data_IF_429852736123
#
_entry.id   IF_429852736123
#
_cell.length_a   1.000
_cell.length_b   1.000
_cell.length_c   1.000
_cell.angle_alpha   90.00
_cell.angle_beta   90.00
_cell.angle_gamma   90.00
#
_symmetry.space_group_name_H-M   'P 1'
#
loop_
_entity.id
_entity.type
_entity.pdbx_description
1 polymer ?
#
# COMPACT_ATOMS: atom_id res chain seq x y z
N UNK A 1 14.17 -13.53 -14.90
CA UNK A 1 13.84 -13.67 -13.55
C UNK A 1 14.34 -12.83 -13.06
N UNK A 2 14.75 -11.62 -12.88
CA UNK A 2 15.35 -10.18 -12.54
C UNK A 2 14.68 -8.77 -12.73
N UNK A 3 13.58 -8.54 -12.04
CA UNK A 3 13.16 -7.20 -11.85
C UNK A 3 12.67 -6.92 -10.53
N UNK A 4 13.54 -7.20 -9.40
CA UNK A 4 13.47 -7.27 -8.02
C UNK A 4 14.23 -6.10 -7.98
N UNK A 5 14.28 -5.09 -7.72
CA UNK A 5 15.04 -3.80 -6.99
C UNK A 5 16.35 -4.37 -6.11
N UNK A 6 17.20 -4.46 -6.05
CA UNK A 6 17.84 -5.01 -5.45
C UNK A 6 18.11 -4.86 -3.75
N UNK A 7 17.73 -3.27 -3.13
CA UNK A 7 17.52 -2.61 -2.19
C UNK A 7 15.43 -2.61 -1.84
N UNK A 8 15.68 -2.23 -0.54
CA UNK A 8 14.02 -1.98 0.23
C UNK A 8 13.65 -0.47 -0.42
N UNK A 9 14.77 -0.04 -0.25
CA UNK A 9 14.67 1.73 -1.05
C UNK A 9 14.45 1.96 -2.38
N UNK A 10 14.71 1.03 -3.36
CA UNK A 10 14.31 1.28 -4.79
C UNK A 10 13.07 1.54 -4.94
N UNK A 11 12.62 2.66 -5.90
CA UNK A 11 11.34 2.84 -6.09
C UNK A 11 10.84 1.90 -7.77
N UNK A 12 10.00 1.24 -7.54
CA UNK A 12 9.82 0.32 -9.29
C UNK A 12 9.46 1.22 -9.62
N UNK A 13 9.55 1.09 -11.38
CA UNK A 13 9.10 1.80 -12.54
C UNK A 13 8.54 0.88 -13.42
N UNK A 14 6.98 1.48 -12.88
CA UNK A 14 5.95 0.98 -13.60
C UNK A 14 5.69 1.14 -15.04
N UNK A 15 6.39 2.47 -15.92
CA UNK A 15 6.28 2.54 -16.88
C UNK A 15 7.30 1.06 -17.94
N UNK A 16 8.07 0.69 -17.23
CA UNK A 16 8.85 -0.76 -17.71
C UNK A 16 8.17 -2.28 -17.72
N UNK A 17 6.90 -2.25 -16.83
CA UNK A 17 6.43 -3.63 -16.86
C UNK A 17 4.77 -2.60 -17.52
N UNK A 18 4.25 -2.63 -17.97
CA UNK A 18 2.98 -1.91 -18.73
C UNK A 18 1.96 -3.37 -18.28
N UNK A 19 2.02 -4.59 -18.88
CA UNK A 19 1.44 -5.31 -18.59
C UNK A 19 1.20 -6.37 -16.88
N UNK A 20 1.97 -5.86 -16.31
CA UNK A 20 2.22 -6.16 -14.80
C UNK A 20 2.70 -7.80 -14.56
N UNK A 21 3.82 -7.91 -15.50
CA UNK A 21 4.63 -9.15 -15.55
C UNK A 21 5.46 -9.57 -14.48
N UNK A 22 6.13 -8.91 -13.55
CA UNK A 22 6.94 -8.41 -12.47
C UNK A 22 5.99 -8.22 -11.27
N UNK A 23 5.26 -6.59 -11.38
CA UNK A 23 4.33 -6.38 -10.02
C UNK A 23 2.97 -6.22 -10.53
N UNK A 24 2.37 -7.34 -10.22
CA UNK A 24 1.03 -7.64 -10.83
C UNK A 24 0.47 -6.16 -10.45
N UNK A 25 -0.45 -6.00 -11.81
CA UNK A 25 -1.68 -4.89 -11.64
C UNK A 25 -2.24 -4.71 -10.26
N UNK A 26 -3.06 -5.66 -10.24
CA UNK A 26 -3.92 -6.02 -8.70
C UNK A 26 -2.66 -5.44 -7.34
N UNK A 27 -1.38 -6.01 -7.29
CA UNK A 27 -0.57 -5.44 -6.02
C UNK A 27 -0.99 -4.64 -5.66
N UNK A 28 -1.34 -4.43 -3.84
CA UNK A 28 -1.40 -3.30 -3.22
C UNK A 28 -0.83 -2.13 -3.32
N UNK A 29 0.83 -2.25 -3.36
CA UNK A 29 1.68 -1.36 -3.71
C UNK A 29 1.43 -0.46 -4.80
N UNK A 30 0.93 -1.04 -5.98
CA UNK A 30 0.52 -0.50 -7.07
C UNK A 30 -0.55 0.33 -7.55
N UNK A 31 -2.33 -0.60 -6.75
CA UNK A 31 -3.21 0.15 -6.60
C UNK A 31 -3.08 0.88 -5.80
N UNK A 32 -2.27 0.90 -4.52
CA UNK A 32 -1.73 2.28 -3.53
C UNK A 32 -1.17 3.53 -4.27
N UNK A 33 -0.34 3.48 -5.40
CA UNK A 33 0.22 4.43 -5.54
C UNK A 33 0.72 3.82 -6.87
N UNK A 34 0.10 4.03 -8.06
CA UNK A 34 0.17 4.24 -9.16
C UNK A 34 1.47 4.57 -10.10
N UNK A 35 1.66 5.70 -8.81
CA UNK A 35 2.83 6.86 -9.24
C UNK A 35 2.52 7.70 -10.46
N UNK A 36 1.42 7.84 -10.61
CA UNK A 36 1.28 8.89 -12.18
C UNK A 36 1.18 10.46 -11.42
N UNK A 37 1.33 11.33 -12.44
CA UNK A 37 1.44 13.11 -11.81
C UNK A 37 0.15 12.84 -10.89
N UNK A 38 -1.26 12.22 -11.58
CA UNK A 38 -2.24 12.54 -10.72
C UNK A 38 -2.26 11.86 -9.40
N UNK A 39 -1.90 10.47 -9.17
CA UNK A 39 -1.51 10.06 -7.62
C UNK A 39 -0.61 10.84 -6.96
N UNK A 40 0.11 11.96 -7.21
CA UNK A 40 1.40 12.96 -6.53
C UNK A 40 0.12 13.51 -4.81
N UNK A 41 -1.02 14.10 -5.72
CA UNK A 41 -1.07 14.63 -4.18
C UNK A 41 -2.00 13.41 -3.61
N UNK A 42 -2.22 12.19 -3.97
CA UNK A 42 -2.80 11.75 -3.05
C UNK A 42 -2.13 10.69 -1.53
N UNK A 43 -0.73 11.72 -1.95
CA UNK A 43 0.38 10.82 -0.77
C UNK A 43 -0.02 10.69 0.73
N UNK A 44 0.20 9.84 1.07
CA UNK A 44 -0.40 10.00 2.65
C UNK A 44 0.92 9.34 3.54
N UNK A 45 1.13 9.91 4.94
CA UNK A 45 1.99 9.40 5.81
C UNK A 45 1.94 8.30 6.50
N UNK A 46 2.02 6.85 6.17
CA UNK A 46 1.14 5.81 6.79
C UNK A 46 2.53 5.38 8.31
N UNK A 47 1.76 5.58 9.49
CA UNK A 47 2.72 5.09 10.79
C UNK A 47 1.44 4.11 11.24
N UNK A 48 1.56 2.58 10.53
CA UNK A 48 1.09 1.54 11.53
C UNK A 48 1.62 0.96 12.69
N UNK A 49 0.39 0.64 13.52
CA UNK A 49 0.97 -0.42 15.05
C UNK A 49 0.74 -1.72 14.73
N UNK A 50 1.54 -3.00 15.28
CA UNK A 50 1.12 -4.38 14.79
C UNK A 50 0.41 -4.61 16.01
N UNK A 51 -0.89 -5.13 16.42
CA UNK A 51 -1.63 -5.44 17.87
C UNK A 51 -1.63 -6.92 17.40
N UNK A 52 -1.69 -7.21 18.89
CA UNK A 52 -2.01 -8.91 19.09
C UNK A 52 -2.49 -8.84 20.83
N UNK A 53 -4.23 -9.09 20.57
CA UNK A 53 -5.13 -9.19 21.74
C UNK A 53 -5.02 -10.80 22.41
N UNK A 54 -4.49 -11.31 21.78
CA UNK A 54 -4.79 -12.69 22.39
C UNK A 54 -5.22 -13.77 21.13
N UNK A 55 -6.51 -14.47 21.46
CA UNK A 55 -7.45 -15.50 20.91
C UNK A 55 -8.70 -15.14 21.19
N UNK A 56 -9.94 -15.59 19.87
CA UNK A 56 -10.84 -14.86 19.65
C UNK A 56 -11.61 -16.11 20.30
N UNK A 57 -12.99 -16.06 21.12
CA UNK A 57 -13.58 -17.62 20.87
C UNK A 57 -14.21 -18.33 20.39
N UNK A 58 -13.69 -18.24 18.89
CA UNK A 58 -13.74 -19.39 17.59
C UNK A 58 -12.07 -20.04 17.47
N UNK A 59 -11.04 -19.43 18.44
CA UNK A 59 -9.28 -19.93 18.19
C UNK A 59 -8.81 -19.08 17.41
N UNK A 60 -9.50 -18.12 16.90
CA UNK A 60 -8.12 -17.75 15.68
C UNK A 60 -7.51 -16.53 16.64
N UNK A 61 -6.35 -15.79 15.95
CA UNK A 61 -5.57 -14.61 16.63
C UNK A 61 -6.18 -13.94 16.26
N UNK A 62 -6.44 -13.02 17.17
CA UNK A 62 -6.98 -11.38 17.42
C UNK A 62 -5.23 -10.76 17.15
N UNK A 63 -5.63 -10.47 15.81
CA UNK A 63 -4.15 -9.33 15.23
C UNK A 63 -3.94 -9.46 14.35
N UNK A 64 -3.28 -8.24 14.03
CA UNK A 64 -3.67 -7.00 13.00
C UNK A 64 -2.61 -5.32 13.08
N UNK A 65 -2.92 -4.63 12.29
CA UNK A 65 -2.27 -3.77 12.37
C UNK A 65 -3.65 -2.49 12.44
N UNK A 66 -3.10 -1.73 13.49
CA UNK A 66 -3.69 -0.08 13.72
C UNK A 66 -3.22 0.63 12.32
N UNK A 67 -3.95 0.77 11.50
CA UNK A 67 -3.24 1.89 10.60
C UNK A 67 -3.81 3.18 10.98
N UNK A 68 -2.62 3.97 11.32
CA UNK A 68 -2.82 5.05 10.89
C UNK A 68 -2.18 6.09 10.25
N UNK A 69 -2.38 6.74 9.56
CA UNK A 69 -2.40 8.13 8.66
C UNK A 69 -2.59 9.38 8.84
N UNK A 70 -1.81 10.31 8.04
CA UNK A 70 -1.66 11.65 8.12
C UNK A 70 -1.34 12.06 6.90
N UNK A 71 -2.55 12.70 6.63
CA UNK A 71 -2.37 13.53 5.39
C UNK A 71 -2.56 14.87 4.97
N UNK A 72 -2.44 15.84 4.51
CA UNK A 72 -3.08 17.10 4.52
C UNK A 72 -4.23 17.14 3.94
N UNK A 73 -5.13 16.51 3.29
CA UNK A 73 -6.26 16.69 2.77
C UNK A 73 -6.89 15.53 2.44
N UNK A 74 -8.16 15.40 3.34
CA UNK A 74 -8.68 13.65 3.61
C UNK A 74 -9.23 13.28 2.34
N UNK A 75 -9.67 13.73 2.14
CA UNK A 75 -10.75 13.29 0.41
C UNK A 75 -9.35 12.97 -0.71
N UNK A 76 -8.57 13.39 -0.62
CA UNK A 76 -7.43 13.51 -1.42
C UNK A 76 -6.33 12.29 -1.18
N UNK A 77 -6.44 11.59 0.09
CA UNK A 77 -5.08 10.87 0.52
C UNK A 77 -6.44 10.01 0.86
N UNK A 78 -6.72 9.28 2.22
CA UNK A 78 -6.94 8.01 2.79
C UNK A 78 -7.97 7.57 1.81
N UNK A 79 -9.42 8.40 1.16
CA UNK A 79 -10.51 8.47 0.77
C UNK A 79 -9.88 7.99 -0.38
N UNK A 80 -9.39 8.50 -1.54
CA UNK A 80 -9.00 8.28 -2.45
C UNK A 80 -8.51 6.92 -2.72
N UNK A 81 -7.59 6.88 -1.52
CA UNK A 81 -6.64 5.58 -1.69
C UNK A 81 -7.09 4.09 -1.44
N UNK A 82 -8.22 4.40 -0.41
CA UNK A 82 -9.42 3.70 -0.29
C UNK A 82 -10.14 3.03 -0.82
N UNK A 83 -10.73 3.66 -1.85
CA UNK A 83 -11.70 3.52 -2.74
C UNK A 83 -11.08 2.13 -4.18
N UNK A 84 -9.85 2.21 -4.20
CA UNK A 84 -9.04 1.93 -5.37
C UNK A 84 -8.14 0.21 -4.59
N UNK A 85 -7.97 0.12 -3.45
CA UNK A 85 -7.53 -0.92 -2.60
C UNK A 85 -8.40 -1.68 -2.27
#
# INVERSE_FOLDING_TARGET
MRAGDENEHDTPDYSKDPNGEVIALDSYIRLANPRTPETQSSLMMRRGYSYSLGVTNAGQLDMGLLFVCYQHDLEKGFSDGAETA
#
